data_IF_109974614156
#
_entry.id   IF_109974614156
#
_cell.length_a   1.000
_cell.length_b   1.000
_cell.length_c   1.000
_cell.angle_alpha   90.00
_cell.angle_beta   90.00
_cell.angle_gamma   90.00
#
_symmetry.space_group_name_H-M   'P 1'
#
loop_
_entity.id
_entity.type
_entity.pdbx_description
1 polymer ?
#
# COMPACT_ATOMS: atom_id res chain seq x y z
N UNK A 1 -30.10 -16.15 -20.16
CA UNK A 1 -28.53 -16.12 -21.20
C UNK A 1 -27.94 -16.11 -20.00
N UNK A 2 -26.95 -17.42 -20.44
CA UNK A 2 -25.58 -17.27 -19.32
C UNK A 2 -24.57 -17.01 -19.85
N UNK A 3 -23.24 -16.75 -19.62
CA UNK A 3 -22.29 -16.35 -19.77
C UNK A 3 -21.89 -14.57 -20.22
N UNK A 4 -21.34 -13.93 -19.13
CA UNK A 4 -19.55 -14.14 -19.06
C UNK A 4 -18.87 -14.36 -17.72
N UNK A 5 -18.65 -15.28 -16.85
CA UNK A 5 -17.90 -15.76 -16.30
C UNK A 5 -16.30 -16.14 -16.90
N UNK A 6 -15.83 -15.10 -17.47
CA UNK A 6 -14.47 -15.53 -17.62
C UNK A 6 -13.36 -15.19 -16.83
N UNK A 7 -12.74 -15.81 -15.86
CA UNK A 7 -11.95 -16.01 -14.67
C UNK A 7 -10.39 -14.67 -15.56
N UNK A 8 -10.43 -14.74 -17.11
CA UNK A 8 -9.26 -14.33 -17.66
C UNK A 8 -9.65 -12.89 -18.28
N UNK A 9 -10.58 -11.69 -18.15
CA UNK A 9 -10.35 -10.63 -18.74
C UNK A 9 -10.29 -9.62 -17.36
N UNK A 10 -9.30 -9.28 -16.92
CA UNK A 10 -9.06 -8.31 -15.71
C UNK A 10 -9.71 -7.08 -16.20
N UNK A 11 -11.11 -6.39 -15.64
CA UNK A 11 -11.69 -5.44 -16.04
C UNK A 11 -10.80 -4.07 -15.48
N UNK A 12 -11.65 -2.96 -16.27
CA UNK A 12 -11.18 -1.70 -15.85
C UNK A 12 -11.93 -1.27 -13.95
N UNK A 13 -12.71 -2.17 -13.86
CA UNK A 13 -13.35 -2.04 -12.22
C UNK A 13 -12.28 -2.99 -11.53
N UNK A 14 -11.49 -4.00 -12.32
CA UNK A 14 -10.83 -4.75 -11.01
C UNK A 14 -9.29 -4.04 -10.94
N UNK A 15 -8.64 -3.23 -11.69
CA UNK A 15 -8.15 -1.98 -11.71
C UNK A 15 -7.80 -0.98 -10.62
N UNK A 16 -9.25 -0.54 -10.85
CA UNK A 16 -10.06 0.20 -9.67
C UNK A 16 -10.06 -0.50 -8.23
N UNK A 17 -10.49 -1.38 -8.65
CA UNK A 17 -10.89 -2.48 -6.87
C UNK A 17 -9.46 -2.74 -6.64
N UNK A 18 -8.54 -2.78 -7.55
CA UNK A 18 -6.72 -3.22 -6.82
C UNK A 18 -5.95 -2.17 -6.42
N UNK A 19 -6.37 -0.72 -6.89
CA UNK A 19 -5.53 0.46 -6.14
C UNK A 19 -6.73 0.91 -4.76
N UNK A 20 -8.09 0.47 -4.65
CA UNK A 20 -8.78 0.82 -3.64
C UNK A 20 -8.24 0.23 -2.73
N UNK A 21 -7.60 -1.42 -2.47
CA UNK A 21 -7.34 -2.25 -1.85
C UNK A 21 -5.93 -2.26 -1.78
N UNK A 22 -4.86 -1.59 -2.52
CA UNK A 22 -3.69 -1.12 -1.61
C UNK A 22 -3.80 0.29 -1.09
N UNK A 23 -4.94 1.26 -0.91
CA UNK A 23 -4.74 1.98 0.15
C UNK A 23 -5.44 1.52 1.30
N UNK A 24 -6.33 0.60 0.94
CA UNK A 24 -7.28 0.26 2.39
C UNK A 24 -6.14 -0.81 3.28
N UNK A 25 -5.00 -1.49 2.49
CA UNK A 25 -4.26 -2.12 3.38
C UNK A 25 -2.76 -0.90 3.56
N UNK A 26 -2.82 -0.17 2.94
CA UNK A 26 -1.60 0.99 3.56
C UNK A 26 -2.44 1.46 5.23
N UNK A 27 -3.87 2.05 4.84
CA UNK A 27 -4.19 2.09 5.95
C UNK A 27 -4.73 1.71 7.24
N UNK A 28 -5.11 -0.34 6.89
CA UNK A 28 -4.82 -1.03 7.67
C UNK A 28 -3.54 -1.32 8.20
N UNK A 29 -2.23 -0.72 7.52
CA UNK A 29 -0.91 -1.35 8.02
C UNK A 29 -0.66 0.06 9.16
N UNK A 30 -1.20 1.26 8.98
CA UNK A 30 -0.78 2.38 10.17
C UNK A 30 -1.58 2.22 11.14
N UNK A 31 -2.84 1.50 10.86
CA UNK A 31 -3.51 1.55 12.10
C UNK A 31 -3.21 0.22 12.92
N UNK A 32 -2.67 -1.34 12.21
CA UNK A 32 -2.25 -2.19 13.02
C UNK A 32 -0.40 -1.63 13.91
N UNK A 33 -0.06 -0.70 13.25
CA UNK A 33 1.20 0.01 13.94
C UNK A 33 1.04 0.37 14.95
N UNK A 34 -0.55 1.62 15.14
CA UNK A 34 -0.71 1.82 16.09
C UNK A 34 -0.95 0.94 17.29
N UNK A 35 -1.84 -0.11 17.14
CA UNK A 35 -1.94 -1.28 18.02
C UNK A 35 -0.83 -2.10 18.67
N UNK A 36 -0.22 -2.05 17.85
CA UNK A 36 1.40 -2.55 17.88
C UNK A 36 1.53 -4.41 17.77
N UNK A 37 0.51 -4.40 16.59
CA UNK A 37 0.16 -5.90 16.29
C UNK A 37 1.06 -6.37 15.29
N UNK A 38 2.69 -6.66 15.58
CA UNK A 38 3.43 -7.10 14.96
C UNK A 38 2.86 -8.64 13.88
N UNK A 39 2.00 -9.71 14.01
CA UNK A 39 1.61 -10.40 13.02
C UNK A 39 0.53 -9.31 11.98
N UNK A 40 -0.42 -8.58 12.66
CA UNK A 40 -1.12 -7.99 11.85
C UNK A 40 0.04 -7.04 10.67
N UNK A 41 1.02 -6.43 10.94
CA UNK A 41 1.43 -5.70 10.29
C UNK A 41 2.58 -6.28 9.24
N UNK A 42 3.07 -8.09 9.77
CA UNK A 42 3.52 -8.69 8.91
C UNK A 42 2.63 -9.10 7.67
N UNK A 43 1.40 -9.48 7.90
CA UNK A 43 0.77 -9.97 7.22
C UNK A 43 0.03 -9.08 6.23
N UNK A 44 -0.18 -7.60 6.83
CA UNK A 44 -0.63 -6.29 5.60
C UNK A 44 0.25 -6.25 5.21
N UNK A 45 1.74 -5.86 5.39
CA UNK A 45 2.83 -5.75 4.70
C UNK A 45 3.24 -7.04 2.95
N UNK A 46 2.42 -8.01 3.80
CA UNK A 46 2.72 -9.14 2.38
C UNK A 46 1.44 -8.94 1.31
N UNK A 47 0.41 -8.51 2.20
CA UNK A 47 -1.07 -8.67 0.77
C UNK A 47 -0.51 -7.08 0.16
N UNK A 48 0.08 -5.76 0.79
CA UNK A 48 0.35 -5.03 0.01
C UNK A 48 1.09 -4.90 -0.64
N UNK A 49 2.41 -5.27 -0.45
CA UNK A 49 3.16 -6.00 -1.23
C UNK A 49 2.71 -6.71 -2.84
N UNK A 50 1.69 -8.08 -2.26
CA UNK A 50 1.18 -8.26 -3.29
C UNK A 50 0.39 -8.23 -4.59
N UNK A 51 -0.65 -6.92 -3.90
CA UNK A 51 -1.38 -6.22 -4.57
C UNK A 51 -0.59 -5.36 -5.37
N UNK A 52 0.38 -4.35 -4.76
CA UNK A 52 1.33 -3.67 -5.49
C UNK A 52 2.29 -4.02 -7.33
N UNK A 53 2.69 -5.42 -6.74
CA UNK A 53 3.52 -6.53 -7.79
C UNK A 53 2.10 -6.43 -8.97
N UNK A 54 0.74 -7.30 -8.80
CA UNK A 54 -0.01 -7.15 -9.70
C UNK A 54 -0.51 -6.10 -10.29
N UNK A 55 -0.81 -4.75 -9.42
CA UNK A 55 -1.28 -3.74 -10.22
C UNK A 55 -0.49 -2.82 -11.54
N UNK A 56 0.75 -3.14 -12.10
CA UNK A 56 1.27 -2.96 -13.44
C UNK A 56 1.03 -3.93 -13.97
N UNK A 57 1.32 -5.27 -13.24
CA UNK A 57 1.15 -6.65 -14.63
C UNK A 57 -0.74 -6.64 -15.29
N UNK A 58 -1.41 -6.18 -14.24
CA UNK A 58 -2.70 -6.14 -14.16
C UNK A 58 -3.23 -4.56 -15.32
N UNK A 59 -2.31 -3.71 -15.18
CA UNK A 59 -2.37 -1.99 -16.68
C UNK A 59 -1.90 -3.39 -17.56
N UNK A 60 -0.83 -3.72 -17.73
CA UNK A 60 0.04 -4.15 -18.43
C UNK A 60 -0.90 -5.19 -19.47
N UNK A 61 -1.93 -5.68 -18.96
CA UNK A 61 -2.75 -7.11 -19.57
C UNK A 61 -3.69 -6.33 -20.37
N UNK A 62 -4.54 -4.98 -19.48
CA UNK A 62 -5.03 -3.94 -19.59
C UNK A 62 -5.20 -3.41 -20.84
N UNK A 63 -3.37 -2.38 -21.46
CA UNK A 63 -3.07 -3.31 -21.77
C UNK A 63 -2.73 -2.75 -23.37
N UNK A 64 -3.05 -4.23 -24.28
CA UNK A 64 -2.40 -4.38 -24.81
C UNK A 64 -2.65 -3.59 -26.36
N UNK A 65 -3.69 -2.90 -26.20
CA UNK A 65 -4.39 -1.93 -27.62
C UNK A 65 -4.26 -0.67 -27.74
N UNK A 66 -3.64 -0.24 -26.57
CA UNK A 66 -3.69 1.54 -26.86
C UNK A 66 -2.82 2.09 -25.81
N UNK A 67 -0.93 2.13 -26.10
CA UNK A 67 -0.23 3.34 -25.19
C UNK A 67 -0.16 4.72 -25.12
N UNK A 68 -1.40 5.42 -24.56
CA UNK A 68 -1.59 6.59 -24.12
C UNK A 68 -0.96 6.87 -23.27
N UNK A 69 -0.85 8.74 -23.22
CA UNK A 69 0.00 9.35 -22.54
C UNK A 69 -1.07 9.00 -20.92
N UNK A 70 -2.04 9.15 -20.41
CA UNK A 70 -2.84 8.86 -19.75
C UNK A 70 -2.10 7.27 -19.25
N UNK A 71 -1.75 6.59 -19.69
CA UNK A 71 -1.11 5.53 -19.25
C UNK A 71 0.09 5.31 -18.08
N UNK A 72 1.35 6.29 -18.92
CA UNK A 72 2.33 6.62 -18.16
C UNK A 72 1.72 7.23 -16.98
N UNK A 73 1.31 8.00 -17.30
CA UNK A 73 0.60 8.93 -15.96
C UNK A 73 -0.23 8.36 -14.67
N UNK A 74 -0.63 6.86 -15.10
CA UNK A 74 -1.33 5.63 -14.24
C UNK A 74 -0.28 5.29 -13.66
N UNK A 75 0.39 4.30 -14.51
CA UNK A 75 1.94 3.63 -14.04
C UNK A 75 2.54 4.60 -13.43
N UNK A 76 3.33 5.81 -13.84
CA UNK A 76 4.05 6.53 -12.64
C UNK A 76 3.41 6.75 -11.79
N UNK A 77 1.72 7.00 -10.86
CA UNK A 77 1.19 7.19 -9.70
C UNK A 77 1.30 5.96 -9.25
N UNK A 78 1.04 4.13 -10.11
CA UNK A 78 0.91 3.38 -9.69
C UNK A 78 2.61 2.92 -8.77
N UNK A 79 3.25 3.76 -9.51
CA UNK A 79 4.91 3.26 -9.24
C UNK A 79 5.22 4.29 -7.77
N UNK A 80 4.96 5.55 -7.75
CA UNK A 80 5.34 5.90 -6.52
C UNK A 80 4.03 5.72 -5.31
N UNK A 81 2.91 5.06 -5.56
CA UNK A 81 1.93 4.53 -4.97
C UNK A 81 3.21 3.22 -3.99
N UNK A 82 3.39 2.46 -5.37
CA UNK A 82 4.04 1.25 -4.50
C UNK A 82 5.68 1.84 -3.41
N UNK A 83 6.43 2.78 -3.70
CA UNK A 83 7.03 3.40 -3.43
C UNK A 83 7.09 3.75 -1.49
N UNK A 84 5.66 4.67 -2.12
CA UNK A 84 5.32 5.23 -0.65
C UNK A 84 4.78 4.35 0.13
N UNK A 85 3.76 3.06 0.01
CA UNK A 85 3.47 1.96 0.39
C UNK A 85 4.33 0.79 1.13
N UNK A 86 5.58 1.20 0.31
CA UNK A 86 6.88 -0.08 0.95
C UNK A 86 7.71 0.73 1.43
N UNK A 87 7.85 1.64 1.73
CA UNK A 87 8.35 2.67 3.23
C UNK A 87 7.50 2.55 4.03
N UNK A 88 6.00 2.82 3.89
CA UNK A 88 5.00 2.73 5.32
C UNK A 88 5.55 1.20 6.02
N UNK A 89 5.53 0.32 4.85
CA UNK A 89 5.55 -0.95 5.42
C UNK A 89 7.34 -1.12 6.08
N UNK A 90 8.14 -0.59 5.31
CA UNK A 90 9.30 -0.97 6.01
C UNK A 90 9.67 -0.23 7.19
N UNK A 91 9.06 0.72 7.62
CA UNK A 91 8.95 1.83 8.67
C UNK A 91 8.26 1.17 9.85
N UNK A 92 7.04 0.51 9.29
CA UNK A 92 6.27 -0.20 10.27
C UNK A 92 6.50 -1.76 10.65
N UNK A 93 7.47 -2.50 10.12
CA UNK A 93 8.12 -3.16 10.89
C UNK A 93 9.61 -3.06 11.46
N UNK A 94 10.23 -2.17 11.09
CA UNK A 94 11.49 -1.33 11.94
C UNK A 94 11.42 -0.63 13.03
N UNK A 95 9.69 -0.27 13.19
CA UNK A 95 9.19 -0.07 14.57
C UNK A 95 8.60 -1.11 15.56
N UNK A 96 8.16 -2.04 14.64
CA UNK A 96 7.90 -2.88 15.75
C UNK A 96 8.59 -4.22 16.17
N UNK A 97 10.22 -4.38 15.46
CA UNK A 97 11.11 -4.82 15.83
C UNK A 97 12.11 -3.75 16.90
N UNK A 98 11.89 -2.65 16.90
CA UNK A 98 12.58 -2.08 18.01
C UNK A 98 11.78 -2.04 18.98
N UNK A 99 10.39 -2.24 19.45
CA UNK A 99 9.72 -2.19 20.02
C UNK A 99 9.37 -3.62 20.65
N UNK A 100 10.14 -4.62 19.87
CA UNK A 100 9.99 -6.17 20.05
C UNK A 100 11.79 -6.12 20.71
N UNK A 101 12.46 -5.65 20.66
CA UNK A 101 13.91 -5.91 21.13
C UNK A 101 14.10 -4.58 22.26
N UNK A 102 13.07 -3.59 22.47
CA UNK A 102 13.00 -2.93 22.89
C UNK A 102 11.98 -3.57 24.53
N UNK A 103 11.36 -4.09 24.61
CA UNK A 103 10.82 -5.27 25.27
C UNK A 103 11.21 -6.03 25.76
N UNK A 104 11.88 -6.56 25.57
CA UNK A 104 13.21 -8.09 25.70
C UNK A 104 14.24 -7.14 26.90
N UNK A 105 14.43 -5.78 26.15
CA UNK A 105 15.54 -4.98 27.01
C UNK A 105 14.64 -4.25 28.47
N UNK A 106 13.26 -3.93 28.39
CA UNK A 106 13.01 -3.16 29.30
C UNK A 106 12.44 -4.01 30.63
N UNK A 107 13.39 -5.05 31.12
CA UNK A 107 13.75 -5.56 32.26
C UNK A 107 14.33 -4.55 32.91
N UNK A 108 15.54 -3.87 31.71
CA UNK A 108 16.43 -2.71 32.65
C UNK A 108 15.99 -1.27 31.87
N UNK A 109 15.62 -0.99 30.84
CA UNK A 109 15.22 0.58 30.58
C UNK A 109 14.12 1.18 30.27
N UNK A 110 13.50 2.37 30.29
CA UNK A 110 12.42 3.10 31.10
C UNK A 110 11.84 3.47 29.40
N UNK A 111 10.51 3.43 29.14
CA UNK A 111 9.14 3.23 28.66
C UNK A 111 9.69 5.03 27.16
N UNK A 112 10.04 5.62 28.05
CA UNK A 112 10.69 7.07 27.29
C UNK A 112 10.84 6.74 25.69
N UNK A 113 12.38 5.91 25.52
CA UNK A 113 12.56 5.42 24.49
C UNK A 113 11.90 4.47 23.28
N UNK A 114 11.19 4.01 24.04
CA UNK A 114 10.22 3.11 23.51
C UNK A 114 8.95 4.25 22.57
N UNK A 115 8.58 5.14 23.33
CA UNK A 115 7.65 5.83 22.87
C UNK A 115 8.32 6.95 21.56
N UNK A 116 9.33 7.58 21.64
CA UNK A 116 9.72 8.58 20.72
C UNK A 116 10.17 7.32 19.70
N UNK A 117 10.55 6.00 19.46
CA UNK A 117 10.55 5.28 18.43
C UNK A 117 9.47 5.00 17.75
N UNK A 118 8.82 4.89 18.47
CA UNK A 118 6.80 4.45 17.92
C UNK A 118 6.37 5.68 17.48
N UNK A 119 6.55 7.32 17.93
CA UNK A 119 6.16 7.90 17.11
C UNK A 119 6.93 8.58 15.96
N UNK A 120 7.92 8.33 16.13
CA UNK A 120 8.89 8.31 14.71
C UNK A 120 8.62 7.82 13.31
N UNK A 121 8.13 6.22 13.49
CA UNK A 121 7.83 5.35 12.87
C UNK A 121 5.96 5.87 12.62
N UNK A 122 5.57 6.31 13.03
CA UNK A 122 4.07 6.47 13.32
C UNK A 122 3.84 7.68 12.30
N UNK A 123 5.06 8.81 12.66
CA UNK A 123 4.81 9.66 11.36
C UNK A 123 5.54 9.38 10.36
N UNK A 124 6.38 8.88 9.87
CA UNK A 124 7.07 8.74 8.59
C UNK A 124 5.68 7.71 8.16
N UNK A 125 5.19 6.84 8.39
CA UNK A 125 3.73 5.52 8.06
C UNK A 125 3.18 6.54 7.43
N UNK A 126 1.99 7.65 8.13
CA UNK A 126 1.72 8.01 8.30
C UNK A 126 1.82 9.63 6.82
N UNK A 127 2.69 9.61 6.77
CA UNK A 127 3.81 10.49 6.14
C UNK A 127 3.30 9.71 4.22
N UNK A 128 4.06 8.20 4.56
CA UNK A 128 3.56 7.58 3.53
C UNK A 128 2.23 7.08 2.86
N UNK A 129 1.67 6.65 3.65
CA UNK A 129 -0.05 6.76 3.25
C UNK A 129 -0.57 7.78 3.03
N UNK A 130 -0.18 8.79 3.32
CA UNK A 130 -0.60 10.00 2.73
C UNK A 130 -0.55 10.35 1.58
N UNK A 131 0.73 9.82 0.63
CA UNK A 131 1.17 9.83 -0.56
C UNK A 131 0.73 9.09 -1.63
N UNK A 132 0.72 7.83 -0.60
CA UNK A 132 0.11 6.68 -1.50
C UNK A 132 -1.41 7.00 -1.53
N UNK A 133 -2.18 7.71 -0.74
CA UNK A 133 -3.52 8.04 -1.07
C UNK A 133 -3.86 9.03 -2.41
N UNK A 134 -2.99 10.15 -2.29
CA UNK A 134 -3.18 11.05 -3.36
C UNK A 134 -2.88 10.50 -4.82
N UNK A 135 -1.38 9.41 -4.45
CA UNK A 135 -1.28 9.02 -6.08
C UNK A 135 -1.95 7.92 -6.65
N UNK A 136 -2.89 7.33 -5.19
CA UNK A 136 -4.01 6.27 -6.17
C UNK A 136 -5.21 7.10 -6.16
N UNK A 137 -5.71 7.87 -5.85
CA UNK A 137 -6.31 9.16 -6.40
C UNK A 137 -6.14 9.45 -7.70
N UNK A 138 -5.20 10.24 -7.95
CA UNK A 138 -4.30 10.56 -9.16
C UNK A 138 -4.57 9.37 -10.33
N UNK A 139 -4.19 8.28 -9.98
CA UNK A 139 -4.38 6.90 -11.21
C UNK A 139 -5.58 6.96 -11.15
N UNK A 140 -6.58 6.90 -9.96
CA UNK A 140 -8.01 6.73 -9.94
C UNK A 140 -9.13 7.52 -11.07
N UNK A 141 -8.37 8.99 -10.93
CA UNK A 141 -8.87 10.12 -12.26
C UNK A 141 -8.44 9.63 -13.56
N UNK A 142 -6.99 9.48 -13.72
CA UNK A 142 -6.36 8.98 -14.60
C UNK A 142 -7.39 8.42 -15.61
N UNK A 143 -7.95 7.31 -14.34
CA UNK A 143 -8.39 5.91 -15.18
C UNK A 143 -9.65 6.36 -15.64
N UNK A 144 -10.50 6.98 -14.52
CA UNK A 144 -11.83 7.74 -14.93
C UNK A 144 -12.16 8.83 -15.91
N UNK A 145 -11.00 9.48 -16.37
CA UNK A 145 -10.31 10.26 -17.81
C UNK A 145 -10.45 9.56 -18.52
N UNK A 146 -9.74 8.10 -18.57
CA UNK A 146 -9.57 7.75 -19.91
C UNK A 146 -10.88 6.59 -20.07
N UNK A 147 -11.99 6.89 -19.41
CA UNK A 147 -13.51 6.07 -19.79
C UNK A 147 -14.27 6.83 -20.22
N UNK A 148 -13.66 7.90 -20.18
CA UNK A 148 -14.75 8.87 -21.33
C UNK A 148 -14.62 9.06 -22.64
#
# INVERSE_FOLDING_TARGET
>A
MSEFNKPGSITKDKLIADVKQIVADADALLQATTDQASEKIAGLRTRLQANLKAAPDRLAEFAATDVDKTRQDIRDALQKTSDAAQRAAEAAVEAAQKAEESVKKAVESSKEAAQQTAEAARDAAQKAVTATKEAADKALDAMQSWMR
#
